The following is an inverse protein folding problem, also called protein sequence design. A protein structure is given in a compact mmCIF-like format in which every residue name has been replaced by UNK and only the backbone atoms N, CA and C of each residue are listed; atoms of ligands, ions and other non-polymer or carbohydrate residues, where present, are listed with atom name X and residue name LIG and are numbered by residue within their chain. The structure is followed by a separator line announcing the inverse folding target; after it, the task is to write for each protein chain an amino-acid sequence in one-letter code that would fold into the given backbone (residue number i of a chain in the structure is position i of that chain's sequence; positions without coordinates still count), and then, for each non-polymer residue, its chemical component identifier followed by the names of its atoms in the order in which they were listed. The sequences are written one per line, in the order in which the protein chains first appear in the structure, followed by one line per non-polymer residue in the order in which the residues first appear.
data_IF_494948126175
#
_entry.id   IF_494948126175
#
_cell.length_a   1.000
_cell.length_b   1.000
_cell.length_c   1.000
_cell.angle_alpha   90.00
_cell.angle_beta   90.00
_cell.angle_gamma   90.00
#
_symmetry.space_group_name_H-M   'P 1'
#
loop_
_entity.id
_entity.type
_entity.pdbx_description
1 polymer ?
#
# COMPACT_ATOMS: atom_id res chain seq x y z
N UNK A 1 -3.55 12.86 -8.87
CA UNK A 1 -2.46 13.17 -7.98
C UNK A 1 -1.55 11.82 -8.48
N UNK A 2 -0.08 12.20 -7.86
CA UNK A 2 0.56 11.00 -8.24
C UNK A 2 1.09 10.43 -7.17
N UNK A 3 0.83 8.75 -7.29
CA UNK A 3 0.94 8.37 -5.91
C UNK A 3 2.71 7.64 -5.96
N UNK A 4 3.18 7.77 -4.93
CA UNK A 4 4.43 7.50 -4.96
C UNK A 4 4.51 6.56 -4.01
N UNK A 5 5.64 5.76 -4.14
CA UNK A 5 6.04 4.13 -3.19
C UNK A 5 6.02 4.60 -1.99
N UNK A 6 7.17 5.68 -1.67
CA UNK A 6 6.94 6.08 -0.12
C UNK A 6 5.84 6.42 0.70
N UNK A 7 4.87 6.80 0.27
CA UNK A 7 3.53 7.21 1.05
C UNK A 7 2.76 6.24 2.00
N UNK A 8 3.35 4.69 1.36
CA UNK A 8 2.64 3.10 1.99
C UNK A 8 3.94 3.21 3.28
N UNK A 9 3.22 3.40 4.26
CA UNK A 9 4.02 3.04 5.58
C UNK A 9 3.17 2.57 6.59
N UNK A 10 4.03 1.93 7.74
CA UNK A 10 3.63 1.15 8.99
C UNK A 10 3.09 1.82 9.75
N UNK A 11 2.54 1.40 11.02
CA UNK A 11 1.84 2.59 12.15
C UNK A 11 3.59 3.02 12.99
N UNK A 12 4.69 2.40 12.51
CA UNK A 12 6.13 2.76 13.00
C UNK A 12 6.59 3.52 11.77
N UNK A 13 5.81 4.29 10.93
CA UNK A 13 6.40 5.31 9.74
C UNK A 13 7.48 4.18 9.32
N UNK A 14 7.24 3.34 9.05
CA UNK A 14 8.43 2.53 8.07
C UNK A 14 7.73 2.26 6.96
N UNK A 15 8.33 2.47 5.46
CA UNK A 15 7.82 1.91 3.72
C UNK A 15 7.41 0.46 4.14
N UNK A 16 6.38 0.24 3.13
CA UNK A 16 5.66 -1.23 3.20
C UNK A 16 6.47 -1.50 1.60
N UNK A 17 6.95 -0.06 0.90
CA UNK A 17 7.31 -0.38 -0.48
C UNK A 17 9.41 0.02 -1.02
N UNK A 18 9.46 -0.72 -1.62
CA UNK A 18 10.84 -0.27 -2.70
C UNK A 18 10.73 0.71 -3.25
N UNK A 19 11.66 1.55 -3.79
CA UNK A 19 11.65 2.75 -4.72
C UNK A 19 11.01 2.62 -5.99
N UNK A 20 10.49 1.12 -6.45
CA UNK A 20 9.85 0.55 -7.71
C UNK A 20 8.99 0.21 -7.61
N UNK A 21 8.32 0.44 -6.44
CA UNK A 21 6.39 0.19 -5.97
C UNK A 21 6.33 -1.32 -5.36
N UNK A 22 7.74 -2.42 -5.67
CA UNK A 22 7.22 -3.42 -5.33
C UNK A 22 7.58 -3.96 -3.47
N UNK A 23 6.61 -4.78 -3.10
CA UNK A 23 6.85 -5.53 -2.01
C UNK A 23 8.19 -5.38 -1.06
N UNK A 24 8.30 -4.15 -0.12
CA UNK A 24 9.95 -4.60 0.53
C UNK A 24 9.36 -3.62 2.00
N UNK A 25 10.40 -3.93 2.81
CA UNK A 25 10.28 -3.03 3.86
C UNK A 25 11.50 -2.02 4.15
N UNK A 26 11.34 -0.77 3.90
CA UNK A 26 12.61 0.77 4.65
C UNK A 26 13.28 0.23 2.97
N UNK A 27 12.58 0.52 1.81
CA UNK A 27 12.72 0.13 0.65
C UNK A 27 13.45 -1.06 -0.07
N UNK A 28 13.96 -1.98 1.21
CA UNK A 28 14.26 -3.38 0.70
C UNK A 28 13.30 -4.35 0.38
N UNK A 29 13.49 -5.13 -0.54
CA UNK A 29 13.10 -6.66 -0.84
C UNK A 29 13.28 -7.28 -0.10
N UNK A 30 12.33 -8.64 -0.05
CA UNK A 30 12.45 -9.56 1.39
C UNK A 30 12.61 -9.38 2.50
N UNK A 31 12.26 -7.98 2.95
CA UNK A 31 12.49 -7.78 4.63
C UNK A 31 11.48 -7.87 5.18
N UNK A 32 10.94 -8.61 6.58
CA UNK A 32 9.47 -7.56 6.97
C UNK A 32 9.04 -9.09 7.65
N UNK A 33 8.09 -8.62 8.72
CA UNK A 33 7.09 -9.89 9.23
C UNK A 33 6.15 -9.97 8.17
N UNK A 34 5.30 -11.33 8.25
CA UNK A 34 4.14 -11.73 7.47
C UNK A 34 2.78 -10.71 7.57
N UNK A 35 2.71 -9.66 8.47
CA UNK A 35 1.88 -8.91 8.51
C UNK A 35 2.30 -7.69 7.80
N UNK A 36 3.45 -7.14 7.68
CA UNK A 36 4.00 -6.24 6.37
C UNK A 36 4.13 -6.89 5.46
N UNK A 37 4.80 -8.12 5.15
CA UNK A 37 4.10 -8.57 4.07
C UNK A 37 2.80 -8.60 3.19
N UNK A 38 1.57 -8.54 3.85
CA UNK A 38 0.20 -8.27 3.81
C UNK A 38 0.03 -6.94 3.28
N UNK A 39 0.64 -6.01 4.36
CA UNK A 39 0.46 -4.75 3.67
C UNK A 39 1.26 -4.43 2.66
N UNK A 40 2.46 -4.64 2.47
CA UNK A 40 3.22 -4.75 0.97
C UNK A 40 2.57 -4.99 -0.18
N UNK A 41 2.00 -6.15 0.00
CA UNK A 41 1.32 -6.60 -1.30
C UNK A 41 -0.04 -5.84 -1.47
N UNK A 42 -0.87 -5.46 -0.47
CA UNK A 42 -2.03 -4.73 -0.87
C UNK A 42 -1.40 -3.21 -1.54
N UNK A 43 -0.63 -2.50 -0.85
CA UNK A 43 -0.01 -1.50 -0.93
C UNK A 43 0.62 -1.04 -2.49
N UNK A 44 1.18 -2.44 -2.99
CA UNK A 44 1.97 -2.73 -4.54
C UNK A 44 0.65 -2.56 -5.29
N UNK A 45 -0.80 -3.24 -5.22
CA UNK A 45 -1.45 -3.02 -5.67
C UNK A 45 -2.16 -1.82 -6.29
N UNK A 46 -2.11 -0.86 -4.96
CA UNK A 46 -2.62 0.45 -5.08
C UNK A 46 -1.70 1.18 -5.93
N UNK A 47 -0.37 1.03 -5.69
CA UNK A 47 0.75 1.87 -6.57
C UNK A 47 0.71 1.58 -8.16
N UNK A 48 0.59 -0.02 -8.29
CA UNK A 48 0.49 -0.39 -9.99
C UNK A 48 -0.88 0.11 -10.30
N UNK A 49 -2.47 0.52 -10.06
CA UNK A 49 -3.57 0.42 -10.35
C UNK A 49 -3.98 1.52 -10.14
N UNK A 50 -4.15 2.14 -9.32
CA UNK A 50 -4.83 3.43 -8.57
C UNK A 50 -4.51 4.85 -8.91
N UNK A 51 -3.06 4.98 -9.72
CA UNK A 51 -2.80 6.31 -10.37
C UNK A 51 -3.90 7.10 -10.89
N UNK A 52 -5.03 6.55 -11.50
CA UNK A 52 -5.99 7.53 -12.26
C UNK A 52 -7.22 7.93 -11.12
N UNK A 53 -7.60 6.93 -10.02
CA UNK A 53 -8.80 6.92 -9.44
C UNK A 53 -8.74 8.22 -8.90
N UNK A 54 -10.15 8.83 -8.80
CA UNK A 54 -10.41 10.28 -8.18
C UNK A 54 -10.96 9.60 -6.59
N UNK A 55 -10.93 10.70 -5.95
CA UNK A 55 -11.03 10.14 -4.49
C UNK A 55 -12.75 9.61 -4.20
N UNK A 56 -13.77 9.85 -4.67
CA UNK A 56 -15.03 9.33 -4.73
C UNK A 56 -14.94 7.34 -5.59
N UNK A 57 -13.75 6.99 -6.38
CA UNK A 57 -13.57 5.63 -6.74
C UNK A 57 -12.70 5.50 -5.80
N UNK A 58 -11.81 6.08 -4.64
CA UNK A 58 -11.15 5.57 -3.91
C UNK A 58 -11.79 5.39 -2.47
N UNK A 59 -13.30 6.25 -2.09
CA UNK A 59 -13.97 6.44 -0.98
C UNK A 59 -14.54 4.71 -0.90
N UNK A 60 -15.18 4.83 -2.72
CA UNK A 60 -16.09 3.18 -2.34
C UNK A 60 -14.98 2.06 -2.59
N UNK A 61 -13.78 2.04 -2.34
CA UNK A 61 -12.49 1.60 -2.15
C UNK A 61 -12.19 1.07 -0.53
N UNK A 62 -12.40 2.14 0.02
CA UNK A 62 -12.33 2.00 1.66
C UNK A 62 -13.64 1.72 2.07
N UNK A 63 -14.64 1.80 2.00
CA UNK A 63 -16.21 1.45 1.95
C UNK A 63 -15.90 -0.48 1.97
N UNK A 64 -15.47 -1.46 0.96
CA UNK A 64 -14.62 -2.36 0.96
C UNK A 64 -14.50 -2.92 1.88
N UNK A 65 -13.47 -2.47 2.72
CA UNK A 65 -11.99 -2.31 3.18
C UNK A 65 -13.17 -2.55 4.59
N UNK A 66 -13.89 -1.60 5.18
CA UNK A 66 -14.70 -1.38 5.75
C UNK A 66 -15.54 -2.26 6.20
N UNK A 67 -16.17 -2.99 5.15
CA UNK A 67 -17.20 -3.81 4.89
C UNK A 67 -16.48 -5.47 5.85
N UNK A 68 -15.35 -5.82 5.41
CA UNK A 68 -14.24 -7.17 5.63
C UNK A 68 -14.15 -7.23 7.11
N UNK A 69 -13.98 -5.50 7.91
CA UNK A 69 -12.87 -5.59 8.77
C UNK A 69 -14.34 -5.52 9.63
N UNK A 70 -14.06 -6.79 10.92
CA UNK A 70 -14.77 -7.17 12.28
C UNK A 70 -14.30 -6.43 13.29
#
# INVERSE_FOLDING_TARGET
MQIQANQFVTGADERVLTDDGQPGMRGKAGIGSTTEGHQGLVAAAIYANCAHLDNRQLDEIIEWVRLYKK
#
